data_IF_447792690250
#
_entry.id   IF_447792690250
#
_cell.length_a   1.000
_cell.length_b   1.000
_cell.length_c   1.000
_cell.angle_alpha   90.00
_cell.angle_beta   90.00
_cell.angle_gamma   90.00
#
_symmetry.space_group_name_H-M   'P 1'
#
loop_
_entity.id
_entity.type
_entity.pdbx_description
1 polymer ?
#
# COMPACT_ATOMS: atom_id res chain seq x y z
N UNK A 1 -40.23 34.75 -12.32
CA UNK A 1 -39.62 35.10 -12.56
C UNK A 1 -39.08 34.88 -10.70
N UNK A 2 -38.54 33.45 -10.45
CA UNK A 2 -37.97 33.17 -8.96
C UNK A 2 -36.74 34.04 -9.13
N UNK A 3 -36.46 34.54 -8.21
CA UNK A 3 -34.72 34.94 -8.61
C UNK A 3 -33.99 33.43 -7.19
N UNK A 4 -32.89 32.81 -7.71
CA UNK A 4 -32.73 31.67 -7.13
C UNK A 4 -31.19 32.64 -6.46
N UNK A 5 -31.57 32.65 -5.25
CA UNK A 5 -30.46 33.09 -4.16
C UNK A 5 -29.51 31.99 -4.26
N UNK A 6 -27.97 32.27 -4.66
CA UNK A 6 -27.03 31.66 -4.87
C UNK A 6 -26.55 31.97 -3.39
N UNK A 7 -26.22 31.11 -2.65
CA UNK A 7 -25.46 31.01 -1.34
C UNK A 7 -23.94 32.08 -1.45
N UNK A 8 -23.69 33.02 -1.36
CA UNK A 8 -22.33 33.07 -1.57
C UNK A 8 -21.56 33.04 -0.20
N UNK A 9 -20.87 31.87 -0.37
CA UNK A 9 -20.15 30.92 0.85
C UNK A 9 -19.14 32.30 1.30
N UNK A 10 -18.96 32.63 2.31
CA UNK A 10 -17.98 33.65 2.88
C UNK A 10 -16.43 33.20 2.16
N UNK A 11 -15.81 34.17 1.89
CA UNK A 11 -14.36 33.94 1.56
C UNK A 11 -13.40 33.20 2.50
N UNK A 12 -13.52 33.59 3.97
CA UNK A 12 -12.81 32.33 4.86
C UNK A 12 -13.13 31.27 5.04
N UNK A 13 -14.13 30.83 4.30
CA UNK A 13 -14.66 29.72 4.19
C UNK A 13 -14.24 28.36 2.96
N UNK A 14 -14.14 29.43 2.07
CA UNK A 14 -13.19 28.80 0.56
C UNK A 14 -12.10 27.81 0.88
N UNK A 15 -11.02 28.59 2.07
CA UNK A 15 -9.99 28.08 2.27
C UNK A 15 -9.96 26.88 3.07
N UNK A 16 -11.09 26.39 3.35
CA UNK A 16 -11.17 25.33 4.04
C UNK A 16 -11.93 24.38 3.43
N UNK A 17 -12.33 24.59 2.00
CA UNK A 17 -13.37 23.77 0.84
C UNK A 17 -11.76 23.42 0.00
N UNK A 18 -11.52 22.09 0.05
CA UNK A 18 -10.87 21.27 -0.97
C UNK A 18 -11.09 21.17 -2.32
N UNK A 19 -10.39 22.42 -3.29
CA UNK A 19 -10.64 22.98 -4.71
C UNK A 19 -10.43 22.10 -5.17
N UNK A 20 -9.56 21.35 -5.23
CA UNK A 20 -9.14 20.34 -6.02
C UNK A 20 -9.40 18.94 -6.84
N UNK A 21 -9.66 18.63 -7.41
CA UNK A 21 -9.97 16.88 -7.75
C UNK A 21 -9.90 15.95 -6.67
N UNK A 22 -11.44 15.05 -6.79
CA UNK A 22 -11.09 14.01 -5.61
C UNK A 22 -10.44 13.18 -6.28
N UNK A 23 -9.74 12.81 -7.53
CA UNK A 23 -8.60 12.08 -7.84
C UNK A 23 -7.38 12.67 -7.39
N UNK A 24 -6.79 13.76 -7.79
CA UNK A 24 -5.50 13.83 -6.76
C UNK A 24 -5.37 13.70 -5.24
N UNK A 25 -6.86 13.69 -4.78
CA UNK A 25 -6.80 13.81 -3.22
C UNK A 25 -6.51 11.96 -3.29
N UNK A 26 -7.15 10.65 -3.68
CA UNK A 26 -7.30 9.63 -4.06
C UNK A 26 -5.65 9.84 -3.63
N UNK A 27 -4.91 9.81 -5.07
CA UNK A 27 -3.45 9.34 -5.13
C UNK A 27 -2.52 10.14 -3.90
N UNK A 28 -2.99 11.50 -3.56
CA UNK A 28 -2.55 12.20 -2.21
C UNK A 28 -2.28 11.25 -1.26
N UNK A 29 -3.25 10.52 -0.64
CA UNK A 29 -3.54 9.32 0.67
C UNK A 29 -3.09 8.29 -0.01
N UNK A 30 -3.21 7.57 -1.21
CA UNK A 30 -2.17 6.13 -1.37
C UNK A 30 -0.96 6.16 -1.76
N UNK A 31 -0.41 7.06 -2.00
CA UNK A 31 0.94 7.51 -1.99
C UNK A 31 1.27 7.95 -0.48
N UNK A 32 1.14 8.40 0.59
CA UNK A 32 1.71 9.19 1.78
C UNK A 32 1.14 7.95 2.23
N UNK A 33 0.12 6.44 1.90
CA UNK A 33 0.06 5.79 3.04
C UNK A 33 1.30 4.33 2.27
N UNK A 34 1.67 4.54 0.98
CA UNK A 34 2.91 3.79 0.34
C UNK A 34 4.24 4.19 1.53
N UNK A 35 4.43 5.30 1.19
CA UNK A 35 5.47 6.08 2.00
C UNK A 35 5.88 5.54 3.25
N UNK A 36 4.57 5.67 4.26
CA UNK A 36 4.81 5.24 5.65
C UNK A 36 4.66 3.39 5.24
N UNK A 37 4.54 2.97 4.51
CA UNK A 37 4.53 1.47 5.15
C UNK A 37 5.76 0.91 4.21
N UNK A 38 6.75 2.07 3.05
CA UNK A 38 7.82 1.72 2.44
C UNK A 38 8.83 2.15 3.67
N UNK A 39 8.45 3.10 4.57
CA UNK A 39 9.28 3.32 5.78
C UNK A 39 8.95 2.07 6.93
N UNK A 40 8.23 1.62 7.16
CA UNK A 40 7.61 0.64 8.16
C UNK A 40 8.54 -0.64 7.71
N UNK A 41 9.00 -1.32 6.41
CA UNK A 41 9.91 -2.05 5.65
C UNK A 41 10.87 -1.63 5.75
N UNK A 42 11.69 -0.35 6.43
CA UNK A 42 13.03 -0.32 6.13
C UNK A 42 13.53 0.57 4.96
N UNK A 43 12.69 0.56 4.02
CA UNK A 43 12.97 1.55 3.24
C UNK A 43 13.40 3.40 3.54
N UNK A 44 14.58 3.69 3.09
CA UNK A 44 15.05 4.84 3.26
C UNK A 44 14.33 5.93 2.30
N UNK A 45 13.03 6.34 3.58
CA UNK A 45 11.72 7.63 2.93
C UNK A 45 11.96 8.96 3.83
N UNK A 46 12.54 9.95 3.12
CA UNK A 46 12.66 11.19 4.19
C UNK A 46 11.57 11.54 4.61
N UNK A 47 11.56 12.28 5.94
CA UNK A 47 10.52 12.89 6.26
C UNK A 47 9.87 14.06 5.86
N UNK A 48 10.62 14.91 5.02
CA UNK A 48 10.31 16.06 4.09
C UNK A 48 8.87 15.00 2.91
N UNK A 49 9.08 14.06 2.53
CA UNK A 49 8.27 13.42 1.90
C UNK A 49 6.95 12.64 2.04
N UNK A 50 6.73 12.65 3.60
CA UNK A 50 6.20 12.48 4.41
C UNK A 50 5.06 13.82 4.95
N UNK A 51 5.59 14.34 5.14
CA UNK A 51 4.88 15.81 5.72
C UNK A 51 4.82 16.58 4.87
N UNK A 52 4.61 16.58 3.11
CA UNK A 52 3.50 17.36 2.09
C UNK A 52 2.24 17.33 2.07
N UNK A 53 1.64 18.27 2.07
CA UNK A 53 0.47 18.71 2.04
C UNK A 53 -0.29 18.13 1.02
N UNK A 54 -1.36 18.16 1.40
CA UNK A 54 -2.03 18.14 -0.09
C UNK A 54 -1.89 19.39 -1.26
N UNK A 55 -2.19 20.32 -0.84
CA UNK A 55 -1.93 21.43 -1.65
C UNK A 55 -0.57 21.82 -2.24
N UNK A 56 0.25 21.00 -1.36
CA UNK A 56 2.05 21.30 -1.66
C UNK A 56 1.98 19.66 -2.96
N UNK A 57 1.25 18.75 -2.66
CA UNK A 57 0.83 17.64 -3.85
C UNK A 57 0.58 18.06 -4.71
N UNK A 58 -0.28 18.99 -4.54
CA UNK A 58 -0.86 19.39 -5.93
C UNK A 58 -0.23 20.33 -7.26
N UNK A 59 0.74 21.16 -5.95
CA UNK A 59 1.21 22.28 -6.39
C UNK A 59 2.28 21.46 -7.42
N UNK A 60 3.14 20.19 -6.96
CA UNK A 60 4.03 19.12 -7.90
C UNK A 60 3.60 17.98 -8.53
N UNK A 61 2.18 17.89 -8.78
CA UNK A 61 2.05 16.88 -9.81
C UNK A 61 0.57 17.04 -10.00
N UNK A 62 0.17 18.09 -10.04
CA UNK A 62 -1.25 18.91 -10.53
C UNK A 62 -2.49 18.30 -10.06
N UNK A 63 -3.79 18.81 -10.39
CA UNK A 63 -4.64 18.52 -9.78
C UNK A 63 -5.64 17.42 -10.78
N UNK A 64 -4.58 16.57 -11.63
CA UNK A 64 -4.73 15.43 -12.61
C UNK A 64 -3.79 15.15 -12.70
N UNK A 65 -2.94 14.35 -12.03
CA UNK A 65 -1.50 13.87 -11.85
C UNK A 65 -1.77 12.70 -12.77
N UNK A 66 -0.23 12.88 -13.57
CA UNK A 66 0.24 11.95 -14.45
C UNK A 66 0.61 10.46 -14.07
N UNK A 67 0.47 9.47 -13.84
CA UNK A 67 0.94 8.36 -13.08
C UNK A 67 2.36 8.02 -12.91
N UNK A 68 3.24 8.79 -14.22
CA UNK A 68 4.52 8.37 -14.38
C UNK A 68 4.89 8.95 -13.08
N UNK A 69 4.92 10.35 -13.14
CA UNK A 69 5.15 11.30 -12.13
C UNK A 69 4.93 10.75 -10.55
N UNK A 70 3.90 9.84 -10.19
CA UNK A 70 3.80 9.24 -9.15
C UNK A 70 4.69 8.40 -8.64
N UNK A 71 5.24 7.50 -9.71
CA UNK A 71 6.26 6.17 -9.51
C UNK A 71 7.41 6.58 -8.12
N UNK A 72 7.18 5.77 -7.30
CA UNK A 72 8.06 5.94 -5.86
C UNK A 72 9.14 4.74 -6.60
N UNK A 73 10.67 5.08 -6.39
CA UNK A 73 12.01 4.48 -6.49
C UNK A 73 12.40 4.28 -5.47
N UNK A 74 12.60 3.70 -4.91
CA UNK A 74 13.82 3.60 -3.58
C UNK A 74 14.58 1.87 -3.52
N UNK A 75 15.47 2.48 -2.82
CA UNK A 75 16.68 1.19 -2.87
C UNK A 75 17.38 1.24 -0.98
N UNK A 76 17.45 0.24 -1.08
CA UNK A 76 18.18 -0.24 0.37
C UNK A 76 20.15 -0.43 0.00
N UNK A 77 21.03 0.37 -0.08
CA UNK A 77 22.02 0.04 -0.22
C UNK A 77 22.36 -0.76 1.08
N UNK A 78 22.07 -2.17 0.66
CA UNK A 78 22.71 -3.44 1.11
C UNK A 78 23.84 -4.42 -0.38
N UNK A 79 24.19 -5.59 0.41
CA UNK A 79 25.05 -5.92 -0.89
C UNK A 79 24.43 -7.46 -1.05
N UNK A 80 23.53 -7.89 -1.91
CA UNK A 80 23.44 -7.02 -2.87
C UNK A 80 22.51 -5.89 -2.90
N UNK A 81 21.96 -4.59 -3.45
CA UNK A 81 21.35 -3.69 -3.15
C UNK A 81 19.59 -4.49 -3.72
N UNK A 82 19.03 -3.83 -2.33
CA UNK A 82 17.32 -4.31 -2.91
C UNK A 82 16.65 -2.98 -3.45
N UNK A 83 16.27 -3.22 -4.28
CA UNK A 83 15.22 -2.20 -5.45
C UNK A 83 14.16 -2.44 -5.73
N UNK A 84 13.41 -1.44 -5.39
CA UNK A 84 11.47 -1.42 -5.17
C UNK A 84 11.51 -0.52 -6.19
N UNK A 85 10.08 -0.75 -6.63
CA UNK A 85 10.08 0.43 -7.78
C UNK A 85 7.72 -0.25 -7.68
N UNK A 86 7.26 1.29 -7.07
CA UNK A 86 6.16 1.22 -7.22
C UNK A 86 5.42 2.00 -8.61
N UNK A 87 4.66 1.42 -8.83
CA UNK A 87 3.63 2.11 -10.48
C UNK A 87 2.52 2.46 -10.00
N UNK A 88 1.89 3.45 -10.41
CA UNK A 88 0.52 3.45 -10.16
C UNK A 88 -0.12 3.38 -11.75
N UNK A 89 -1.70 2.50 -11.83
CA UNK A 89 -1.48 1.79 -12.73
C UNK A 89 -3.43 2.86 -13.09
N UNK A 90 -3.71 3.87 -13.51
CA UNK A 90 -4.63 4.37 -14.01
C UNK A 90 -6.52 3.64 -13.74
N UNK A 91 -7.49 4.54 -14.06
CA UNK A 91 -8.94 3.55 -14.31
C UNK A 91 -8.79 3.04 -15.34
N UNK A 92 -8.42 3.14 -16.43
CA UNK A 92 -8.38 2.16 -17.35
C UNK A 92 -8.11 0.19 -16.97
N UNK A 93 -9.10 -0.48 -17.55
CA UNK A 93 -9.05 -2.13 -17.48
C UNK A 93 -7.11 -2.38 -17.49
N UNK A 94 -7.12 -3.25 -16.16
CA UNK A 94 -5.64 -3.86 -16.12
C UNK A 94 -5.45 -4.59 -17.37
N UNK A 95 -4.98 -5.26 -18.82
CA UNK A 95 -4.73 -5.45 -19.88
C UNK A 95 -3.44 -5.91 -19.61
N UNK A 96 -3.44 -7.52 -20.12
CA UNK A 96 -2.28 -8.46 -21.01
C UNK A 96 -1.18 -6.79 -21.56
N UNK A 97 -1.69 -6.27 -22.45
CA UNK A 97 -0.55 -4.93 -23.35
C UNK A 97 -0.19 -4.15 -21.93
N UNK A 98 -0.67 -4.09 -21.09
CA UNK A 98 -0.04 -2.90 -19.81
C UNK A 98 0.74 -3.70 -18.96
N UNK A 99 0.71 -5.05 -18.95
CA UNK A 99 1.64 -5.91 -17.96
C UNK A 99 3.20 -6.27 -18.94
N UNK A 100 2.90 -6.25 -20.36
CA UNK A 100 3.72 -6.38 -21.10
C UNK A 100 5.30 -4.93 -21.15
N UNK A 101 4.49 -3.85 -21.66
CA UNK A 101 5.02 -2.78 -20.82
C UNK A 101 5.40 -2.59 -19.99
N UNK A 102 4.53 -2.53 -19.03
CA UNK A 102 5.61 -2.97 -17.13
C UNK A 102 6.98 -3.38 -18.08
N UNK A 103 6.80 -4.77 -17.83
CA UNK A 103 8.08 -5.71 -18.21
C UNK A 103 9.45 -5.38 -19.04
N UNK A 104 8.73 -4.48 -20.18
CA UNK A 104 9.82 -4.06 -21.19
C UNK A 104 10.41 -2.89 -20.20
N UNK A 105 9.68 -2.19 -19.51
CA UNK A 105 10.21 -1.04 -18.76
C UNK A 105 11.51 -1.63 -17.75
N UNK A 106 10.60 -2.72 -17.00
CA UNK A 106 11.22 -2.86 -15.73
C UNK A 106 12.26 -4.36 -15.98
N UNK A 107 12.16 -5.08 -16.70
CA UNK A 107 13.33 -5.90 -17.36
C UNK A 107 14.78 -5.24 -17.30
N UNK A 108 14.77 -3.75 -17.52
CA UNK A 108 15.76 -3.14 -17.75
C UNK A 108 16.94 -3.30 -16.69
N UNK A 109 16.09 -2.83 -15.64
CA UNK A 109 16.46 -2.75 -14.18
C UNK A 109 16.68 -3.80 -13.26
N UNK A 110 17.91 -4.14 -12.52
CA UNK A 110 17.77 -5.47 -11.39
C UNK A 110 16.69 -5.05 -10.34
N UNK A 111 15.36 -4.85 -10.41
CA UNK A 111 14.12 -4.73 -9.41
C UNK A 111 14.48 -6.22 -8.51
N UNK A 112 14.46 -5.63 -7.21
CA UNK A 112 13.85 -6.87 -6.04
C UNK A 112 13.08 -6.83 -5.79
N UNK A 113 12.21 -5.88 -6.03
CA UNK A 113 10.52 -5.78 -5.56
C UNK A 113 9.50 -4.64 -6.88
N UNK A 114 8.58 -5.22 -6.60
CA UNK A 114 7.44 -4.03 -7.52
C UNK A 114 6.05 -4.46 -7.06
N UNK A 115 5.84 -3.54 -6.40
CA UNK A 115 4.25 -2.89 -6.10
C UNK A 115 3.44 -2.10 -7.14
N UNK A 116 2.50 -2.99 -7.76
CA UNK A 116 1.41 -2.32 -8.48
C UNK A 116 0.03 -1.37 -7.86
N UNK A 117 0.18 -0.27 -8.11
CA UNK A 117 -1.73 0.10 -7.30
C UNK A 117 -2.42 0.43 -8.61
N UNK A 118 -3.60 -0.24 -8.36
CA UNK A 118 -4.56 -0.38 -9.73
C UNK A 118 -5.70 0.37 -9.07
N UNK A 119 -6.37 0.92 -9.69
CA UNK A 119 -7.33 1.94 -9.37
C UNK A 119 -8.48 0.70 -9.81
N UNK A 120 -8.91 -0.04 -11.09
CA UNK A 120 -9.76 -1.13 -11.63
C UNK A 120 -9.03 -2.15 -11.13
N UNK A 121 -10.18 -2.92 -11.65
CA UNK A 121 -9.95 -4.87 -11.42
C UNK A 121 -8.97 -5.31 -12.75
N UNK A 122 -8.22 -6.13 -12.11
CA UNK A 122 -7.01 -6.89 -13.16
C UNK A 122 -8.05 -7.91 -13.78
N UNK A 123 -7.89 -8.23 -15.07
CA UNK A 123 -8.16 -9.60 -15.54
C UNK A 123 -7.69 -10.48 -14.88
N UNK A 124 -8.39 -11.82 -15.08
CA UNK A 124 -7.89 -13.34 -14.69
C UNK A 124 -6.32 -13.53 -14.86
N UNK A 125 -6.15 -13.48 -16.78
CA UNK A 125 -5.68 -13.80 -17.90
C UNK A 125 -3.98 -12.52 -17.66
N UNK A 126 -4.44 -11.46 -16.88
CA UNK A 126 -3.59 -10.32 -16.93
C UNK A 126 -3.19 -10.95 -15.43
N UNK A 127 -3.42 -11.23 -14.50
CA UNK A 127 -3.22 -11.89 -13.22
C UNK A 127 -2.13 -12.77 -13.40
N UNK A 128 -2.42 -14.18 -14.02
CA UNK A 128 -1.95 -15.13 -14.41
C UNK A 128 -0.42 -14.73 -15.04
N UNK A 129 -0.56 -13.87 -16.06
CA UNK A 129 0.79 -13.55 -17.01
C UNK A 129 1.89 -12.61 -15.67
N UNK A 130 0.86 -11.65 -15.30
CA UNK A 130 1.74 -11.16 -14.24
C UNK A 130 2.51 -11.71 -13.58
N UNK A 131 1.94 -12.92 -12.66
CA UNK A 131 2.61 -13.73 -11.68
C UNK A 131 3.66 -14.50 -12.53
N UNK A 132 3.56 -14.90 -13.97
CA UNK A 132 4.28 -15.96 -14.29
C UNK A 132 5.83 -15.40 -15.00
N UNK A 133 5.63 -13.45 -15.45
CA UNK A 133 6.48 -12.65 -16.03
C UNK A 133 7.51 -12.54 -14.85
N UNK A 134 7.22 -11.90 -13.80
CA UNK A 134 7.76 -10.91 -12.67
C UNK A 134 8.12 -12.55 -11.55
N UNK A 135 9.26 -12.54 -11.87
CA UNK A 135 9.94 -13.63 -11.23
C UNK A 135 10.58 -13.34 -9.87
N UNK A 136 10.14 -12.02 -9.03
CA UNK A 136 10.70 -11.52 -8.28
C UNK A 136 9.29 -10.89 -7.28
N UNK A 137 9.78 -10.07 -6.13
CA UNK A 137 8.94 -10.45 -4.98
C UNK A 137 7.94 -9.32 -5.92
N UNK A 138 6.43 -9.61 -6.04
CA UNK A 138 5.49 -8.44 -6.87
C UNK A 138 4.03 -8.46 -5.43
N UNK A 139 3.87 -7.18 -5.43
CA UNK A 139 2.40 -6.98 -4.70
C UNK A 139 1.91 -6.21 -5.45
N UNK A 140 0.42 -6.34 -5.09
CA UNK A 140 -0.46 -6.05 -6.10
C UNK A 140 -1.53 -5.23 -5.37
N UNK A 141 -1.61 -4.08 -4.98
CA UNK A 141 -2.81 -3.03 -4.06
C UNK A 141 -4.32 -2.66 -4.90
N UNK A 142 -5.24 -2.53 -4.19
CA UNK A 142 -6.27 -1.75 -4.74
C UNK A 142 -5.97 -0.18 -4.47
N UNK A 143 -6.09 1.21 -4.94
CA UNK A 143 -5.99 2.18 -4.74
C UNK A 143 -6.93 2.34 -3.35
N UNK A 144 -8.20 2.10 -3.39
CA UNK A 144 -9.15 1.72 -1.99
C UNK A 144 -8.41 1.19 -0.92
N UNK A 145 -7.70 0.38 -0.91
CA UNK A 145 -7.13 -0.09 0.40
C UNK A 145 -5.71 0.70 0.48
N UNK A 146 -5.57 1.86 0.13
CA UNK A 146 -4.59 2.50 0.54
C UNK A 146 -4.73 3.78 1.13
N UNK A 147 -6.16 4.40 0.54
CA UNK A 147 -6.62 5.35 1.11
C UNK A 147 -7.26 5.65 2.21
N UNK A 148 -6.76 4.57 3.27
CA UNK A 148 -6.95 5.06 4.41
C UNK A 148 -5.89 4.09 5.32
N UNK A 149 -5.09 4.49 5.71
CA UNK A 149 -3.75 3.78 6.12
C UNK A 149 -4.23 2.85 7.44
N UNK A 150 -4.36 1.53 7.39
CA UNK A 150 -5.34 0.71 8.59
C UNK A 150 -3.95 0.17 9.58
N UNK A 151 -2.82 0.52 9.44
CA UNK A 151 -1.96 0.86 10.55
C UNK A 151 -2.21 1.89 11.72
N UNK A 152 -3.13 2.77 11.35
CA UNK A 152 -3.53 3.84 11.90
C UNK A 152 -4.94 3.48 13.36
N UNK A 153 -5.76 2.81 12.35
CA UNK A 153 -6.68 1.73 12.84
C UNK A 153 -6.43 1.03 14.00
N UNK A 154 -7.66 1.37 15.06
CA UNK A 154 -6.79 0.90 16.53
C UNK A 154 -7.10 -0.58 16.97
N UNK A 155 -6.95 -1.16 15.82
CA UNK A 155 -6.94 -2.48 15.62
C UNK A 155 -5.75 -3.42 15.20
N UNK A 156 -4.78 -3.32 15.00
CA UNK A 156 -3.79 -4.15 14.69
C UNK A 156 -2.37 -3.73 15.41
N UNK A 157 -2.01 -5.13 16.07
CA UNK A 157 -0.86 -5.17 16.71
C UNK A 157 0.01 -5.24 15.88
N UNK A 158 1.35 -4.16 16.11
CA UNK A 158 2.59 -4.15 15.67
C UNK A 158 2.34 -5.46 15.08
N UNK A 159 2.86 -6.37 14.10
CA UNK A 159 3.41 -7.45 13.32
C UNK A 159 4.79 -7.18 13.32
N UNK A 160 5.85 -7.36 14.18
CA UNK A 160 7.54 -6.93 13.63
C UNK A 160 7.89 -8.34 13.39
N UNK A 161 8.25 -8.08 12.11
CA UNK A 161 8.78 -9.08 11.94
C UNK A 161 10.53 -10.29 12.48
N UNK A 162 9.92 -10.93 13.95
CA UNK A 162 11.02 -11.05 14.59
C UNK A 162 12.37 -12.11 14.09
N UNK A 163 13.64 -11.70 14.19
CA UNK A 163 14.82 -12.05 13.68
C UNK A 163 15.09 -13.71 14.14
N UNK A 164 15.53 -14.45 13.60
CA UNK A 164 15.08 -15.49 13.63
C UNK A 164 16.05 -16.10 15.25
N UNK A 165 16.95 -15.67 15.55
CA UNK A 165 17.26 -15.56 16.68
C UNK A 165 16.47 -14.85 17.72
N UNK A 166 15.51 -13.76 17.79
CA UNK A 166 14.69 -13.35 18.63
C UNK A 166 13.17 -14.20 18.60
N UNK A 167 12.76 -14.98 17.45
CA UNK A 167 11.99 -16.00 17.57
C UNK A 167 12.60 -17.42 18.23
N UNK A 168 13.59 -17.77 18.56
CA UNK A 168 14.36 -18.98 19.23
C UNK A 168 14.19 -18.56 20.75
N UNK A 169 14.85 -16.96 21.20
CA UNK A 169 14.70 -16.39 22.33
C UNK A 169 13.10 -16.66 23.04
N UNK A 170 12.06 -16.07 21.94
CA UNK A 170 10.88 -16.05 22.62
C UNK A 170 10.04 -17.87 22.64
N UNK A 171 10.64 -18.89 22.39
CA UNK A 171 10.38 -19.52 22.08
C UNK A 171 10.66 -20.63 23.56
N UNK A 172 12.05 -19.72 23.71
CA UNK A 172 12.76 -20.65 25.07
C UNK A 172 11.76 -19.99 26.49
N UNK A 173 11.47 -18.66 25.96
CA UNK A 173 11.19 -17.98 27.51
C UNK A 173 9.54 -18.13 27.48
N UNK A 174 8.50 -18.37 26.71
CA UNK A 174 7.28 -18.50 26.67
C UNK A 174 6.67 -20.15 26.59
N UNK A 175 8.09 -21.38 26.37
CA UNK A 175 7.86 -22.74 26.48
C UNK A 175 6.15 -23.04 25.52
N UNK A 176 6.36 -22.31 24.10
CA UNK A 176 4.72 -22.29 23.55
C UNK A 176 4.64 -23.99 22.77
N UNK A 177 4.45 -24.68 23.87
CA UNK A 177 4.01 -26.07 23.59
C UNK A 177 3.58 -26.55 24.67
N UNK A 178 1.70 -26.53 24.84
CA UNK A 178 1.28 -27.20 25.32
C UNK A 178 0.00 -26.78 25.55
N UNK A 179 -0.35 -25.30 25.89
CA UNK A 179 -1.84 -24.55 26.40
C UNK A 179 -2.60 -24.97 25.50
N UNK A 180 -2.55 -24.87 24.12
CA UNK A 180 -3.44 -24.78 22.96
C UNK A 180 -4.08 -26.05 22.99
N UNK A 181 -3.58 -26.96 22.77
CA UNK A 181 -3.66 -28.47 23.12
C UNK A 181 -4.48 -29.17 24.12
N UNK A 182 -4.73 -28.75 25.15
CA UNK A 182 -5.14 -29.38 26.27
C UNK A 182 -6.81 -29.02 26.10
N UNK A 183 -7.25 -27.43 26.21
CA UNK A 183 -8.54 -27.67 26.50
C UNK A 183 -9.47 -28.10 25.40
N UNK A 184 -9.12 -28.90 24.13
CA UNK A 184 -10.02 -29.64 23.32
C UNK A 184 -9.84 -30.74 23.65
N UNK A 185 -9.07 -31.66 24.73
CA UNK A 185 -8.91 -32.54 25.13
C UNK A 185 -9.71 -33.14 26.31
N UNK A 186 -9.87 -31.76 27.34
CA UNK A 186 -10.94 -31.64 28.48
C UNK A 186 -12.66 -31.77 27.62
N UNK A 187 -12.47 -31.16 26.78
CA UNK A 187 -14.10 -31.13 26.50
C UNK A 187 -14.71 -32.35 25.87
N UNK A 188 -14.00 -33.30 25.17
CA UNK A 188 -14.04 -34.43 24.83
C UNK A 188 -14.01 -35.99 25.51
N UNK A 189 -13.60 -35.76 26.24
CA UNK A 189 -13.56 -36.39 27.57
C UNK A 189 -14.55 -36.25 28.47
N UNK A 190 -15.05 -35.08 28.71
CA UNK A 190 -16.07 -34.75 29.02
C UNK A 190 -17.59 -35.06 28.44
N UNK A 191 -17.77 -34.90 27.13
CA UNK A 191 -18.75 -35.55 26.28
C UNK A 191 -18.80 -36.97 26.05
N UNK A 192 -17.57 -38.05 26.41
CA UNK A 192 -17.53 -39.19 26.65
C UNK A 192 -18.29 -39.92 28.05
N UNK A 193 -18.22 -38.87 29.07
CA UNK A 193 -18.52 -39.53 30.24
C UNK A 193 -20.16 -39.18 30.28
N UNK A 194 -20.63 -38.71 29.43
CA UNK A 194 -22.50 -39.03 29.70
C UNK A 194 -23.06 -39.82 28.93
#
# INVERSE_FOLDING_TARGET
MEEMETDVIPECLISFVDSGTVESHRYFLARRTLLEMLRDRGFPIPDDDLAISLPAFRARFGDNPKLEDLRISTTIPSNPPKKLLVIFCGIEPFKLSTVREIYSWVSKEHLTGLILVLQSKMTSKARELTEEIFKFRLEIFQITELLVNITKHILKPRHVLLAAEEKEKLIAKYNVEDIQLQERKWEIMRQMSQ
#
